data_IF_776670199712
#
_entry.id   IF_776670199712
#
_cell.length_a   1.000
_cell.length_b   1.000
_cell.length_c   1.000
_cell.angle_alpha   90.00
_cell.angle_beta   90.00
_cell.angle_gamma   90.00
#
_symmetry.space_group_name_H-M   'P 1'
#
loop_
_entity.id
_entity.type
_entity.pdbx_description
1 polymer ?
#
# COMPACT_ATOMS: atom_id res chain seq x y z
N UNK A 1 1.91 4.61 -14.16
CA UNK A 1 1.23 4.37 -12.60
C UNK A 1 1.91 4.83 -11.63
N UNK A 2 0.77 4.83 -10.16
CA UNK A 2 0.81 5.94 -9.13
C UNK A 2 2.66 6.00 -8.80
N UNK A 3 2.99 4.83 -8.74
CA UNK A 3 4.69 4.72 -8.16
C UNK A 3 5.42 5.79 -9.00
N UNK A 4 5.55 5.56 -10.06
CA UNK A 4 6.26 6.17 -11.16
C UNK A 4 6.19 7.41 -11.38
N UNK A 5 4.81 7.89 -11.07
CA UNK A 5 4.81 9.59 -10.86
C UNK A 5 4.84 9.87 -9.49
N UNK A 6 5.04 9.45 -8.28
CA UNK A 6 5.49 9.80 -7.58
C UNK A 6 7.06 9.54 -6.97
N UNK A 7 7.26 8.94 -7.49
CA UNK A 7 9.18 8.72 -7.76
C UNK A 7 9.69 10.17 -8.69
N UNK A 8 9.00 10.27 -9.04
CA UNK A 8 9.24 11.48 -10.63
C UNK A 8 9.44 12.32 -9.50
N UNK A 9 8.65 12.80 -8.61
CA UNK A 9 8.56 13.80 -7.99
C UNK A 9 9.44 14.24 -6.24
N UNK A 10 10.19 12.99 -6.96
CA UNK A 10 11.16 12.96 -5.35
C UNK A 10 12.37 14.06 -5.66
N UNK A 11 13.14 14.61 -4.69
CA UNK A 11 14.02 15.20 -5.17
C UNK A 11 15.32 14.00 -5.72
N UNK A 12 15.56 13.23 -5.81
CA UNK A 12 16.48 12.59 -6.48
C UNK A 12 15.76 11.16 -6.68
N UNK A 13 14.87 11.32 -7.69
CA UNK A 13 14.40 9.87 -8.37
C UNK A 13 14.89 8.96 -8.71
N UNK A 14 15.95 8.71 -8.61
CA UNK A 14 16.99 7.71 -9.22
C UNK A 14 17.66 6.43 -7.97
N UNK A 15 17.86 7.77 -6.76
CA UNK A 15 17.95 7.28 -5.59
C UNK A 15 16.47 6.25 -4.42
N UNK A 16 15.93 6.59 -5.09
CA UNK A 16 14.28 5.86 -4.87
C UNK A 16 14.37 4.24 -5.16
N UNK A 17 14.39 3.35 -3.76
CA UNK A 17 14.39 2.05 -3.55
C UNK A 17 13.44 1.40 -4.47
N UNK A 18 13.10 1.21 -5.59
CA UNK A 18 12.81 0.43 -6.64
C UNK A 18 12.08 -0.93 -5.69
N UNK A 19 12.23 -1.50 -5.36
CA UNK A 19 11.65 -2.34 -4.60
C UNK A 19 10.24 -1.52 -3.71
N UNK A 20 10.15 -0.35 -3.77
CA UNK A 20 8.68 0.40 -3.67
C UNK A 20 7.42 0.22 -4.39
N UNK A 21 8.26 0.20 -5.59
CA UNK A 21 7.57 -0.49 -6.85
C UNK A 21 6.99 -1.69 -7.19
N UNK A 22 7.04 -2.25 -6.35
CA UNK A 22 6.83 -3.51 -6.56
C UNK A 22 4.94 -4.13 -6.74
N UNK A 23 4.36 -5.10 -7.64
CA UNK A 23 3.12 -4.91 -7.43
C UNK A 23 2.73 -6.84 -7.73
N UNK A 24 2.11 -6.86 -6.72
CA UNK A 24 1.12 -8.28 -6.58
C UNK A 24 0.06 -8.29 -7.45
N UNK A 25 0.11 -9.14 -8.62
CA UNK A 25 -0.96 -9.19 -9.42
C UNK A 25 -2.20 -10.40 -9.07
N UNK A 26 -1.57 -11.15 -7.79
CA UNK A 26 -2.54 -12.14 -7.17
C UNK A 26 -3.12 -11.49 -5.92
N UNK A 27 -3.12 -10.03 -5.62
CA UNK A 27 -3.53 -9.57 -4.64
C UNK A 27 -4.84 -9.39 -4.49
N UNK A 28 -5.47 -9.96 -3.04
CA UNK A 28 -7.33 -9.94 -3.42
C UNK A 28 -7.72 -9.37 -2.04
N UNK A 29 -8.56 -8.32 -2.52
CA UNK A 29 -8.85 -7.24 -0.80
C UNK A 29 -10.31 -7.15 -0.82
N UNK A 30 -10.78 -7.83 0.47
CA UNK A 30 -12.29 -8.11 0.94
C UNK A 30 -12.43 -6.95 1.83
N UNK A 31 -13.87 -6.44 1.76
CA UNK A 31 -14.48 -5.31 2.30
C UNK A 31 -15.83 -5.58 3.34
N UNK A 32 -15.54 -4.80 4.47
CA UNK A 32 -16.98 -4.79 5.36
C UNK A 32 -17.25 -3.35 5.37
N UNK A 33 -18.52 -2.74 5.19
CA UNK A 33 -18.81 -1.58 5.90
C UNK A 33 -19.63 -1.64 7.29
N UNK A 34 -19.21 -0.94 7.99
CA UNK A 34 -19.28 -0.93 9.59
C UNK A 34 -19.79 0.49 10.24
N UNK A 35 -20.74 1.02 9.42
CA UNK A 35 -21.56 2.02 9.95
C UNK A 35 -20.78 3.53 9.14
N UNK A 36 -20.17 4.39 9.74
CA UNK A 36 -19.34 5.32 9.54
C UNK A 36 -17.40 4.68 9.04
N UNK A 37 -17.12 3.44 9.02
CA UNK A 37 -15.83 3.15 9.14
C UNK A 37 -15.84 1.73 7.86
N UNK A 38 -14.92 1.69 6.88
CA UNK A 38 -14.71 0.54 6.07
C UNK A 38 -13.56 -0.18 6.91
N UNK A 39 -13.85 -1.83 6.90
CA UNK A 39 -12.57 -2.46 7.26
C UNK A 39 -12.69 -3.19 5.63
N UNK A 40 -11.49 -3.53 5.78
CA UNK A 40 -10.94 -3.89 4.42
C UNK A 40 -9.34 -5.01 5.10
N UNK A 41 -9.78 -5.95 4.36
CA UNK A 41 -8.95 -7.83 4.49
C UNK A 41 -8.15 -7.70 3.24
N UNK A 42 -6.81 -7.47 3.35
CA UNK A 42 -5.49 -7.55 1.94
C UNK A 42 -4.76 -8.55 2.39
N UNK A 43 -5.08 -9.44 0.98
CA UNK A 43 -3.94 -10.39 1.08
C UNK A 43 -3.13 -10.37 -0.45
N UNK A 44 -1.65 -10.28 0.28
CA UNK A 44 -0.65 -9.72 -0.74
C UNK A 44 0.41 -10.02 -0.49
N UNK A 45 1.31 -10.39 -0.83
CA UNK A 45 2.83 -10.69 -1.19
C UNK A 45 3.62 -9.68 -0.69
N UNK A 46 3.01 -8.30 -1.34
CA UNK A 46 4.10 -7.23 -0.95
C UNK A 46 4.51 -7.58 0.85
N UNK A 47 5.47 -6.96 0.47
CA UNK A 47 5.90 -6.61 1.76
C UNK A 47 5.44 -5.85 2.81
N UNK A 48 5.55 -5.77 4.16
CA UNK A 48 4.62 -4.23 5.30
C UNK A 48 5.23 -2.97 5.16
N UNK A 49 6.19 -2.89 4.72
CA UNK A 49 7.07 -1.36 4.42
C UNK A 49 6.16 -1.31 3.21
N UNK A 50 6.20 -2.10 2.23
CA UNK A 50 5.52 -1.73 0.73
C UNK A 50 4.44 -1.23 0.94
N UNK A 51 3.97 -2.63 1.05
CA UNK A 51 1.86 -2.24 1.74
C UNK A 51 1.66 -0.62 2.29
N UNK A 52 2.31 -0.63 3.20
CA UNK A 52 1.81 1.01 4.03
C UNK A 52 3.05 1.74 3.36
N UNK A 53 3.50 2.07 2.47
CA UNK A 53 4.24 3.19 2.09
C UNK A 53 2.95 3.31 0.88
N UNK A 54 2.41 2.02 -0.38
CA UNK A 54 1.29 2.74 -1.20
C UNK A 54 0.08 2.86 -0.53
N UNK A 55 -0.30 2.61 0.58
CA UNK A 55 -1.33 2.86 1.48
C UNK A 55 -1.40 4.50 1.72
N UNK A 56 -0.01 4.89 2.16
CA UNK A 56 0.05 6.69 2.67
C UNK A 56 -0.28 7.11 1.41
N UNK A 57 0.12 6.50 0.17
CA UNK A 57 0.04 7.24 -1.38
C UNK A 57 -1.30 7.26 -1.80
N UNK A 58 -2.24 6.02 -1.62
CA UNK A 58 -3.35 6.09 -1.92
C UNK A 58 -4.25 6.39 -0.99
N UNK A 59 -4.47 6.60 0.39
CA UNK A 59 -5.37 6.75 1.05
C UNK A 59 -4.82 7.88 2.73
N UNK A 60 -3.61 8.02 2.00
CA UNK A 60 -3.28 9.18 2.97
C UNK A 60 -3.21 8.72 4.55
N UNK A 61 -3.22 9.75 5.56
CA UNK A 61 -3.03 9.36 7.29
C UNK A 61 -3.91 8.63 7.79
N UNK A 62 -5.03 8.93 7.26
CA UNK A 62 -6.90 8.74 7.88
C UNK A 62 -6.56 7.19 7.58
N UNK A 63 -5.69 6.28 8.05
CA UNK A 63 -6.39 4.80 7.61
C UNK A 63 -5.09 4.27 8.68
N UNK A 64 -5.41 2.82 9.85
CA UNK A 64 -5.01 1.83 10.56
C UNK A 64 -4.30 0.70 9.96
N UNK A 65 -3.34 -0.33 10.13
CA UNK A 65 -2.73 -1.28 9.76
C UNK A 65 -2.53 -2.12 10.93
N UNK A 66 -3.79 -3.13 11.01
CA UNK A 66 -4.03 -4.24 12.07
C UNK A 66 -4.03 -5.67 11.67
N UNK A 67 -3.69 -6.60 12.93
CA UNK A 67 -3.41 -7.83 12.36
C UNK A 67 -3.05 -8.13 11.36
N UNK A 68 -1.70 -7.96 11.49
CA UNK A 68 -0.48 -9.00 10.03
C UNK A 68 -0.14 -10.04 10.42
N UNK A 69 -0.90 -11.25 9.79
CA UNK A 69 -0.15 -12.16 9.37
C UNK A 69 0.90 -13.03 8.39
N UNK A 70 1.82 -13.78 8.89
CA UNK A 70 2.74 -13.88 7.89
C UNK A 70 2.18 -15.53 7.65
N UNK A 71 1.58 -15.62 6.71
CA UNK A 71 1.43 -16.85 6.04
C UNK A 71 2.35 -17.88 5.58
#
# INVERSE_FOLDING_TARGET
>A
MLFERWRAMQDEPDEVDKSLGAVDPEARVTGVQRDLKIELDARTSLSHGVFRHRMRLLAGSHWELADVRFG
#
